data_IF_285951008868
#
_entry.id   IF_285951008868
#
_cell.length_a   1.000
_cell.length_b   1.000
_cell.length_c   1.000
_cell.angle_alpha   90.00
_cell.angle_beta   90.00
_cell.angle_gamma   90.00
#
_symmetry.space_group_name_H-M   'P 1'
#
loop_
_entity.id
_entity.type
_entity.pdbx_description
1 polymer ?
#
# COMPACT_ATOMS: atom_id res chain seq x y z
N UNK A 1 60.51 21.84 2.41
CA UNK A 1 61.70 21.25 2.05
C UNK A 1 61.32 20.15 0.54
N UNK A 2 61.43 20.42 -0.41
CA UNK A 2 61.17 20.39 -2.01
C UNK A 2 61.41 18.63 -1.97
N UNK A 3 60.64 17.89 -2.86
CA UNK A 3 61.13 16.84 -3.63
C UNK A 3 60.21 16.47 -4.64
N UNK A 4 61.01 17.05 -6.15
CA UNK A 4 60.77 16.49 -7.38
C UNK A 4 60.80 15.06 -7.60
N UNK A 5 60.00 14.42 -8.25
CA UNK A 5 60.36 13.04 -8.84
C UNK A 5 59.70 12.90 -10.41
N UNK A 6 60.15 12.71 -11.07
CA UNK A 6 60.50 13.10 -12.22
C UNK A 6 59.28 11.73 -13.21
N UNK A 7 59.05 12.05 -14.58
CA UNK A 7 58.17 11.48 -15.79
C UNK A 7 58.93 10.68 -16.40
N UNK A 8 58.97 9.48 -16.65
CA UNK A 8 60.02 9.15 -17.67
C UNK A 8 58.72 8.81 -18.91
N UNK A 9 59.39 9.36 -20.13
CA UNK A 9 58.71 8.55 -21.36
C UNK A 9 59.72 7.44 -22.09
N UNK A 10 58.63 6.84 -22.72
CA UNK A 10 59.04 6.00 -23.30
C UNK A 10 58.43 6.01 -24.59
N UNK A 11 59.13 5.75 -25.96
CA UNK A 11 59.09 6.04 -27.08
C UNK A 11 59.08 4.70 -27.73
N UNK A 12 57.90 4.61 -28.07
CA UNK A 12 58.24 3.62 -29.39
C UNK A 12 57.46 3.58 -30.71
N UNK A 13 58.84 2.93 -31.64
CA UNK A 13 58.21 3.92 -33.18
C UNK A 13 57.89 2.80 -33.39
N UNK A 14 56.66 3.48 -34.64
CA UNK A 14 55.80 2.51 -35.64
C UNK A 14 56.37 2.26 -36.83
N UNK A 15 56.44 0.53 -37.30
CA UNK A 15 56.76 0.30 -38.73
C UNK A 15 55.60 0.64 -39.62
N UNK A 16 56.16 1.13 -40.51
CA UNK A 16 55.40 1.43 -41.96
C UNK A 16 54.09 0.47 -42.40
N UNK A 17 53.07 0.81 -43.63
CA UNK A 17 51.83 -0.30 -43.67
C UNK A 17 51.96 -0.85 -45.04
N UNK A 18 51.79 -2.66 -44.58
CA UNK A 18 51.57 -2.98 -46.29
C UNK A 18 50.62 -2.32 -46.61
N UNK A 19 50.28 -2.70 -48.20
CA UNK A 19 49.03 -2.59 -48.91
C UNK A 19 47.94 -3.72 -48.75
N UNK A 20 46.86 -3.72 -48.42
CA UNK A 20 46.08 -4.52 -48.54
C UNK A 20 44.65 -4.15 -49.77
N UNK A 21 44.10 -5.28 -50.13
CA UNK A 21 43.21 -5.89 -51.13
C UNK A 21 41.49 -5.36 -50.38
N UNK A 22 41.32 -4.90 -51.77
CA UNK A 22 39.30 -4.42 -51.50
C UNK A 22 38.71 -5.27 -50.53
N UNK A 23 37.97 -4.22 -49.78
CA UNK A 23 36.97 -5.15 -49.03
C UNK A 23 36.10 -4.92 -49.79
N UNK A 24 35.14 -6.18 -50.09
CA UNK A 24 33.65 -6.43 -49.86
C UNK A 24 32.38 -5.48 -48.98
N UNK A 25 31.68 -4.68 -49.37
CA UNK A 25 30.37 -4.35 -48.79
C UNK A 25 30.24 -4.77 -47.60
N UNK A 26 30.26 -4.33 -46.69
CA UNK A 26 29.53 -5.12 -45.45
C UNK A 26 27.87 -4.67 -45.39
N UNK A 27 26.72 -6.01 -44.70
CA UNK A 27 25.42 -5.18 -45.08
C UNK A 27 25.30 -4.74 -43.55
N UNK A 28 24.78 -3.58 -43.58
CA UNK A 28 23.78 -3.61 -42.24
C UNK A 28 23.86 -4.54 -41.25
N UNK A 29 24.40 -4.70 -39.94
CA UNK A 29 23.65 -5.12 -39.06
C UNK A 29 22.20 -4.72 -38.62
N UNK A 30 21.51 -5.53 -38.96
CA UNK A 30 19.73 -5.72 -37.93
C UNK A 30 20.01 -4.80 -36.60
N UNK A 31 19.35 -3.81 -36.27
CA UNK A 31 19.61 -3.70 -34.63
C UNK A 31 18.70 -4.80 -34.40
N UNK A 32 19.20 -5.77 -33.16
CA UNK A 32 18.60 -6.71 -32.14
C UNK A 32 17.57 -5.97 -31.25
N UNK A 33 16.55 -6.01 -31.18
CA UNK A 33 14.95 -5.89 -30.60
C UNK A 33 15.80 -5.94 -29.28
N UNK A 34 15.31 -4.82 -28.14
CA UNK A 34 15.56 -5.18 -27.19
C UNK A 34 15.45 -5.93 -26.27
N UNK A 35 15.81 -7.01 -25.58
CA UNK A 35 15.08 -8.26 -24.74
C UNK A 35 14.64 -7.67 -23.94
N UNK A 36 13.28 -8.12 -23.83
CA UNK A 36 12.24 -8.07 -22.72
C UNK A 36 12.81 -8.82 -21.50
N UNK A 37 12.49 -7.80 -20.27
CA UNK A 37 12.70 -8.37 -19.43
C UNK A 37 12.35 -9.55 -18.74
N UNK A 38 13.04 -10.54 -18.76
CA UNK A 38 12.62 -11.94 -18.17
C UNK A 38 12.02 -12.03 -17.40
N UNK A 39 10.30 -12.04 -17.27
CA UNK A 39 9.84 -11.91 -15.72
C UNK A 39 10.64 -13.05 -14.88
N UNK A 40 10.95 -12.71 -13.44
CA UNK A 40 11.63 -14.44 -13.15
C UNK A 40 10.42 -15.67 -12.49
N UNK A 41 11.12 -16.57 -12.85
CA UNK A 41 10.55 -17.92 -12.61
C UNK A 41 9.60 -18.18 -11.57
N UNK A 42 8.79 -18.02 -11.64
CA UNK A 42 7.71 -18.31 -10.54
C UNK A 42 7.72 -19.42 -10.14
N UNK A 43 7.93 -19.52 -8.58
CA UNK A 43 8.14 -20.93 -8.54
C UNK A 43 6.92 -21.70 -8.54
N UNK A 44 7.25 -23.10 -8.95
CA UNK A 44 5.78 -24.13 -8.83
C UNK A 44 5.56 -24.67 -7.92
N UNK A 45 5.53 -24.25 -7.16
CA UNK A 45 4.76 -24.28 -5.66
C UNK A 45 3.85 -23.20 -5.27
N UNK A 46 3.84 -21.99 -6.25
CA UNK A 46 2.66 -21.17 -5.98
C UNK A 46 1.52 -21.23 -6.12
N UNK A 47 0.52 -21.06 -5.24
CA UNK A 47 -0.68 -21.01 -5.84
C UNK A 47 -1.67 -19.78 -6.11
N UNK A 48 -2.31 -19.90 -7.08
CA UNK A 48 -3.46 -18.85 -7.23
C UNK A 48 -4.82 -19.39 -7.44
N UNK A 49 -5.59 -18.97 -6.67
CA UNK A 49 -7.09 -20.04 -7.35
C UNK A 49 -8.33 -18.76 -6.96
N UNK A 50 -8.65 -18.58 -8.22
CA UNK A 50 -10.02 -17.82 -8.35
C UNK A 50 -11.10 -18.72 -7.52
N UNK A 51 -11.83 -17.50 -6.25
CA UNK A 51 -12.98 -17.74 -5.75
C UNK A 51 -13.96 -17.39 -6.61
N UNK A 52 -15.13 -18.49 -6.98
CA UNK A 52 -16.44 -18.43 -7.76
C UNK A 52 -17.58 -17.85 -6.69
N UNK A 53 -18.31 -16.97 -7.85
CA UNK A 53 -19.63 -16.91 -7.34
C UNK A 53 -20.04 -15.13 -6.98
N UNK A 54 -18.55 -14.11 -6.87
CA UNK A 54 -18.82 -13.18 -7.23
C UNK A 54 -19.82 -12.50 -8.34
N UNK A 55 -19.87 -11.32 -8.42
CA UNK A 55 -20.55 -10.63 -9.69
C UNK A 55 -19.57 -10.18 -10.40
N UNK A 56 -19.73 -10.09 -11.87
CA UNK A 56 -19.42 -9.20 -13.09
C UNK A 56 -18.49 -8.14 -12.63
N UNK A 57 -17.33 -8.00 -12.28
CA UNK A 57 -16.48 -7.02 -12.08
C UNK A 57 -16.16 -6.91 -10.55
N UNK A 58 -16.38 -7.92 -10.10
CA UNK A 58 -15.81 -8.18 -8.87
C UNK A 58 -15.08 -9.81 -9.38
N UNK A 59 -13.66 -9.70 -9.34
CA UNK A 59 -12.52 -10.89 -8.59
C UNK A 59 -11.88 -10.87 -7.55
N UNK A 60 -12.07 -12.32 -6.88
CA UNK A 60 -11.41 -12.64 -5.69
C UNK A 60 -10.28 -13.89 -5.67
N UNK A 61 -9.28 -13.76 -5.53
CA UNK A 61 -7.56 -15.14 -5.39
C UNK A 61 -7.82 -14.94 -4.12
N UNK A 62 -7.19 -16.56 -3.92
CA UNK A 62 -6.60 -16.63 -3.00
C UNK A 62 -4.95 -16.84 -3.53
N UNK A 63 -4.04 -16.68 -2.99
CA UNK A 63 -2.71 -16.60 -3.31
C UNK A 63 -1.91 -17.59 -2.35
N UNK A 64 -1.05 -18.00 -2.32
CA UNK A 64 0.01 -18.55 -1.72
C UNK A 64 1.44 -18.55 -2.40
N UNK A 65 2.07 -17.42 -2.54
CA UNK A 65 3.50 -17.57 -2.58
C UNK A 65 4.69 -18.00 -1.57
N UNK A 66 5.67 -18.56 -1.91
CA UNK A 66 6.65 -18.93 -1.36
C UNK A 66 7.64 -17.66 -1.97
N UNK A 67 8.90 -17.38 -0.56
CA UNK A 67 9.71 -16.37 -0.68
C UNK A 67 11.02 -17.08 -1.37
N UNK A 68 11.46 -18.24 -1.35
CA UNK A 68 12.57 -18.30 -2.49
C UNK A 68 12.30 -20.19 -2.36
N UNK A 69 12.71 -20.84 -3.75
CA UNK A 69 12.97 -22.25 -4.04
C UNK A 69 13.18 -23.19 -3.19
N UNK A 70 14.50 -22.46 -2.19
CA UNK A 70 14.28 -23.11 -0.89
C UNK A 70 14.37 -23.02 0.35
N UNK A 71 13.25 -22.55 0.33
CA UNK A 71 12.63 -22.47 1.46
C UNK A 71 11.12 -22.69 1.72
N UNK A 72 10.51 -23.23 2.95
CA UNK A 72 9.09 -23.91 2.97
C UNK A 72 8.13 -22.47 3.93
N UNK A 73 9.27 -21.41 3.86
CA UNK A 73 8.53 -20.29 4.26
C UNK A 73 7.76 -19.71 3.04
N UNK A 74 6.42 -19.37 3.01
CA UNK A 74 5.43 -18.39 2.44
C UNK A 74 4.64 -17.64 3.09
N UNK A 75 4.34 -16.71 2.23
CA UNK A 75 2.96 -15.76 2.40
C UNK A 75 1.29 -16.51 1.54
N UNK A 76 0.46 -16.50 2.73
CA UNK A 76 -0.67 -16.57 1.93
C UNK A 76 -1.71 -15.49 2.24
N UNK A 77 -2.79 -15.99 1.57
CA UNK A 77 -4.01 -14.57 1.64
C UNK A 77 -4.88 -14.68 0.44
N UNK A 78 -5.33 -12.89 0.35
CA UNK A 78 -6.58 -13.11 -0.67
C UNK A 78 -6.38 -11.81 -1.00
N UNK A 79 -6.64 -11.60 -2.57
CA UNK A 79 -6.85 -10.12 -2.90
C UNK A 79 -8.20 -10.60 -3.92
N UNK A 80 -8.71 -8.96 -3.86
CA UNK A 80 -9.62 -8.55 -4.56
C UNK A 80 -9.67 -7.67 -5.76
N UNK A 81 -10.08 -7.97 -7.10
CA UNK A 81 -9.79 -6.80 -7.95
C UNK A 81 -11.44 -6.25 -8.09
N UNK A 82 -11.82 -4.58 -8.09
CA UNK A 82 -12.91 -4.47 -8.56
C UNK A 82 -13.28 -3.35 -9.09
N UNK A 83 -13.95 -3.91 -9.95
CA UNK A 83 -14.11 -2.63 -11.65
C UNK A 83 -15.41 -2.06 -11.40
N UNK A 84 -15.87 -1.19 -10.81
CA UNK A 84 -16.65 -0.10 -10.69
C UNK A 84 -17.21 0.49 -11.81
N UNK A 85 -16.62 0.58 -13.12
CA UNK A 85 -16.61 1.32 -13.87
C UNK A 85 -17.43 0.13 -15.02
N UNK A 86 -17.12 -1.27 -15.07
CA UNK A 86 -17.55 -2.14 -15.66
C UNK A 86 -19.06 -2.65 -15.11
N UNK A 87 -18.99 -2.19 -14.06
CA UNK A 87 -20.32 -2.89 -13.28
C UNK A 87 -20.90 -1.77 -12.06
N UNK A 88 -21.90 -0.02 -12.46
CA UNK A 88 -21.67 0.80 -11.74
C UNK A 88 -22.55 0.68 -10.48
N UNK A 89 -23.13 -0.95 -10.32
CA UNK A 89 -23.86 -0.77 -9.21
C UNK A 89 -23.35 -1.54 -8.29
N UNK A 90 -21.65 -1.98 -8.42
CA UNK A 90 -20.96 -2.17 -7.17
C UNK A 90 -19.97 -0.69 -6.97
N UNK A 91 -20.12 -0.73 -5.37
CA UNK A 91 -19.78 0.39 -4.36
C UNK A 91 -18.72 0.36 -3.62
N UNK A 92 -17.74 0.78 -3.47
CA UNK A 92 -17.34 1.03 -2.05
C UNK A 92 -17.53 1.95 -1.01
N UNK A 93 -17.84 1.20 -0.03
CA UNK A 93 -18.30 1.84 1.14
C UNK A 93 -16.87 1.83 2.10
N UNK A 94 -16.62 3.25 3.25
CA UNK A 94 -15.69 3.47 4.64
C UNK A 94 -16.92 3.10 5.42
N UNK A 95 -16.83 2.13 6.32
CA UNK A 95 -18.10 1.90 7.43
C UNK A 95 -17.04 2.36 8.69
N UNK A 96 -18.19 3.16 9.72
CA UNK A 96 -17.87 3.70 11.01
C UNK A 96 -18.71 3.02 11.53
N UNK A 97 -18.71 2.28 12.87
CA UNK A 97 -19.06 1.74 13.51
C UNK A 97 -19.37 2.67 15.06
N UNK A 98 -19.67 3.02 15.64
CA UNK A 98 -19.68 3.72 17.09
C UNK A 98 -19.63 2.46 18.16
N UNK A 99 -19.53 1.40 18.14
CA UNK A 99 -19.47 0.60 18.53
C UNK A 99 -19.13 -0.49 18.29
N UNK A 100 -17.33 -1.06 18.05
CA UNK A 100 -16.42 -2.09 17.49
C UNK A 100 -17.15 -3.14 17.29
N UNK A 101 -16.86 -3.58 15.92
CA UNK A 101 -17.38 -5.11 15.98
C UNK A 101 -16.53 -5.66 14.70
N UNK A 102 -16.67 -6.80 14.83
CA UNK A 102 -15.76 -8.05 14.16
C UNK A 102 -16.33 -7.31 11.92
N UNK A 103 -15.37 -7.76 11.76
CA UNK A 103 -15.46 -7.34 10.31
C UNK A 103 -16.27 -8.38 9.55
N UNK A 104 -16.89 -9.48 10.04
CA UNK A 104 -17.71 -10.15 9.70
C UNK A 104 -19.42 -9.83 10.11
N UNK A 105 -19.55 -8.63 11.43
CA UNK A 105 -20.58 -8.40 11.94
C UNK A 105 -20.96 -7.19 11.66
N UNK A 106 -19.52 -6.42 10.98
CA UNK A 106 -19.69 -5.10 10.20
C UNK A 106 -20.66 -5.48 9.06
N UNK A 107 -20.37 -6.58 8.14
CA UNK A 107 -20.84 -7.22 6.79
C UNK A 107 -22.49 -7.48 6.67
N UNK A 108 -22.40 -8.35 7.78
CA UNK A 108 -24.29 -9.00 8.29
C UNK A 108 -24.71 -7.47 8.46
N UNK A 109 -24.52 -6.59 9.24
CA UNK A 109 -25.35 -5.35 9.32
C UNK A 109 -25.58 -3.90 8.55
N UNK A 110 -24.74 -4.26 7.44
CA UNK A 110 -24.50 -3.18 6.33
C UNK A 110 -25.82 -3.22 5.69
N UNK A 111 -26.42 -2.30 5.42
CA UNK A 111 -27.59 -1.77 5.03
C UNK A 111 -27.34 -0.84 3.90
N UNK A 112 -26.34 -0.48 3.31
CA UNK A 112 -26.31 0.23 2.33
C UNK A 112 -25.81 -0.69 0.81
N UNK A 113 -26.48 -1.68 0.85
CA UNK A 113 -26.64 -2.54 -0.43
C UNK A 113 -26.45 -3.83 0.06
N UNK A 114 -26.07 -5.23 -0.76
CA UNK A 114 -26.03 -6.22 -0.86
C UNK A 114 -23.90 -6.34 -0.85
N UNK A 115 -23.88 -6.23 0.39
CA UNK A 115 -22.40 -6.74 0.58
C UNK A 115 -21.67 -7.91 0.16
N UNK A 116 -20.87 -7.88 -0.35
CA UNK A 116 -19.88 -8.71 -1.32
C UNK A 116 -18.87 -9.32 -0.84
N UNK A 117 -17.91 -7.74 -0.02
CA UNK A 117 -16.60 -8.46 0.46
C UNK A 117 -16.74 -7.04 1.78
N UNK A 118 -15.47 -7.77 2.87
CA UNK A 118 -15.33 -6.62 3.94
C UNK A 118 -13.78 -6.73 4.28
N UNK A 119 -12.79 -5.67 4.55
CA UNK A 119 -12.38 -5.93 5.53
C UNK A 119 -12.11 -4.98 6.80
N UNK A 120 -11.01 -5.05 7.61
CA UNK A 120 -10.73 -3.90 8.59
C UNK A 120 -10.18 -3.31 7.66
N UNK A 121 -10.61 -1.87 8.68
CA UNK A 121 -10.21 -0.36 8.21
C UNK A 121 -8.90 -0.01 8.41
N UNK A 122 -8.63 1.22 9.03
CA UNK A 122 -7.65 2.15 9.86
C UNK A 122 -7.00 1.90 11.05
N UNK A 123 -5.70 2.32 11.20
CA UNK A 123 -5.33 1.90 13.10
C UNK A 123 -6.44 2.81 13.72
N UNK A 124 -6.50 1.87 14.92
CA UNK A 124 -7.23 2.27 15.88
C UNK A 124 -6.72 1.85 17.20
N UNK A 125 -7.24 2.18 18.46
CA UNK A 125 -6.51 1.98 19.84
C UNK A 125 -8.18 2.42 20.81
N UNK A 126 -7.81 0.96 21.34
CA UNK A 126 -8.97 0.89 22.69
C UNK A 126 -10.56 1.88 22.21
N UNK A 127 -10.86 0.78 20.98
CA UNK A 127 -12.39 1.07 20.25
C UNK A 127 -12.12 2.68 19.52
N UNK A 128 -10.99 3.31 19.82
CA UNK A 128 -11.62 4.67 18.97
C UNK A 128 -10.54 4.57 17.96
N UNK A 129 -11.08 5.18 16.61
CA UNK A 129 -10.41 4.84 15.21
C UNK A 129 -9.50 6.19 15.39
N UNK A 130 -7.96 5.86 15.17
CA UNK A 130 -6.76 6.67 14.72
C UNK A 130 -6.62 7.08 13.41
N UNK A 131 -7.24 6.70 12.32
CA UNK A 131 -7.94 6.98 11.00
C UNK A 131 -8.57 7.73 10.99
N UNK A 132 -8.34 8.64 9.12
CA UNK A 132 -9.43 8.90 9.08
C UNK A 132 -10.85 8.25 8.31
N UNK A 133 -11.95 9.02 8.44
CA UNK A 133 -12.62 7.94 8.00
C UNK A 133 -13.96 8.74 7.05
N UNK A 134 -14.08 8.74 6.01
CA UNK A 134 -15.41 9.92 5.41
C UNK A 134 -16.25 8.94 4.64
N UNK A 135 -17.57 9.11 5.36
CA UNK A 135 -18.81 7.75 4.83
C UNK A 135 -19.85 8.95 3.93
N UNK A 136 -20.47 8.97 2.75
CA UNK A 136 -21.36 9.62 2.36
C UNK A 136 -20.79 11.22 2.12
N UNK A 137 -19.76 11.26 2.49
CA UNK A 137 -19.24 12.76 2.17
C UNK A 137 -19.06 13.48 3.63
N UNK A 138 -19.35 12.99 4.50
CA UNK A 138 -19.19 13.20 6.04
C UNK A 138 -18.09 12.42 6.59
N UNK A 139 -17.33 13.61 7.21
CA UNK A 139 -16.20 12.91 8.33
C UNK A 139 -16.52 11.70 9.04
N UNK A 140 -16.53 10.98 9.48
CA UNK A 140 -17.02 9.86 10.76
C UNK A 140 -15.88 10.25 11.79
N UNK A 141 -14.75 10.20 10.98
CA UNK A 141 -13.37 10.15 11.99
C UNK A 141 -12.22 10.87 11.21
N UNK A 142 -11.48 11.69 12.12
CA UNK A 142 -10.77 12.17 11.82
C UNK A 142 -8.93 11.20 12.19
N UNK A 143 -8.14 11.68 11.27
CA UNK A 143 -6.91 11.34 11.62
C UNK A 143 -6.17 11.49 12.81
N UNK A 144 -5.25 10.93 13.51
CA UNK A 144 -4.56 11.08 14.85
C UNK A 144 -3.56 12.31 14.65
N UNK A 145 -4.44 13.22 15.10
CA UNK A 145 -3.54 14.87 14.87
C UNK A 145 -1.95 14.82 15.67
N UNK A 146 -2.10 13.98 16.76
CA UNK A 146 -0.11 14.10 17.22
C UNK A 146 -0.07 12.03 17.29
N UNK A 147 1.30 12.17 17.28
CA UNK A 147 1.74 10.81 17.53
C UNK A 147 3.41 11.33 18.48
N UNK A 148 3.70 10.45 19.65
CA UNK A 148 4.68 10.90 20.13
C UNK A 148 6.08 9.72 20.21
N UNK A 149 6.96 9.95 19.09
CA UNK A 149 8.01 8.99 18.54
C UNK A 149 8.99 9.42 19.68
N UNK A 150 9.89 8.49 19.78
CA UNK A 150 11.17 8.19 20.63
C UNK A 150 12.37 8.45 19.27
N UNK A 151 13.70 9.88 19.96
CA UNK A 151 14.46 9.78 19.38
C UNK A 151 15.51 9.73 20.02
N UNK A 152 16.58 9.49 20.31
CA UNK A 152 18.00 9.18 21.03
C UNK A 152 17.49 8.77 22.99
N UNK A 153 16.51 8.30 23.09
CA UNK A 153 15.77 8.24 24.11
C UNK A 153 14.50 9.72 25.00
N UNK A 154 14.48 9.89 24.23
CA UNK A 154 13.87 11.46 24.38
C UNK A 154 12.97 11.29 23.28
N UNK A 155 11.67 11.44 24.05
CA UNK A 155 10.10 11.32 23.22
C UNK A 155 10.02 13.07 22.80
N UNK A 156 9.19 13.09 21.68
CA UNK A 156 8.89 14.03 20.49
C UNK A 156 7.18 13.98 20.83
N UNK A 157 6.38 15.05 20.12
CA UNK A 157 5.55 15.30 19.47
C UNK A 157 5.90 15.56 18.14
N UNK A 158 5.27 14.71 17.24
CA UNK A 158 4.90 14.57 15.77
C UNK A 158 3.43 15.21 15.33
N UNK A 159 3.02 15.69 14.10
CA UNK A 159 2.04 16.11 13.32
C UNK A 159 1.86 15.16 12.23
N UNK A 160 2.05 13.97 11.79
CA UNK A 160 1.99 13.06 10.87
C UNK A 160 1.31 13.51 9.74
N UNK A 161 1.23 13.82 8.63
CA UNK A 161 0.19 13.87 7.31
C UNK A 161 0.34 11.88 6.84
N UNK A 162 -0.90 11.75 7.33
CA UNK A 162 -1.07 10.00 7.23
C UNK A 162 -1.62 9.58 5.51
N UNK A 163 -1.41 8.50 4.92
CA UNK A 163 -1.83 8.58 3.67
C UNK A 163 -3.38 7.52 3.56
N UNK A 164 -4.26 8.13 2.65
CA UNK A 164 -5.44 7.66 2.94
C UNK A 164 -5.88 7.65 1.16
N UNK A 165 -6.93 6.28 1.14
CA UNK A 165 -7.26 5.98 0.09
C UNK A 165 -9.07 6.86 0.09
N UNK A 166 -9.43 7.89 -1.34
CA UNK A 166 -10.67 7.79 -1.51
C UNK A 166 -11.31 7.93 -2.60
N UNK A 167 -12.92 7.45 -2.79
CA UNK A 167 -13.48 7.88 -3.75
C UNK A 167 -14.23 9.37 -3.90
N UNK A 168 -14.57 9.69 -5.25
CA UNK A 168 -15.12 11.01 -4.85
C UNK A 168 -16.49 10.72 -5.44
N UNK A 169 -17.43 11.41 -5.49
CA UNK A 169 -18.63 11.86 -6.15
C UNK A 169 -18.94 10.85 -7.72
N UNK A 170 -18.30 11.61 -8.49
CA UNK A 170 -17.84 11.08 -9.37
C UNK A 170 -17.21 9.75 -10.17
N UNK A 171 -16.34 8.68 -9.22
CA UNK A 171 -16.16 7.82 -9.09
C UNK A 171 -14.21 7.73 -9.29
N UNK A 172 -13.94 8.73 -9.44
CA UNK A 172 -12.18 9.15 -9.41
C UNK A 172 -11.81 8.69 -8.15
N UNK A 173 -10.40 7.91 -8.23
CA UNK A 173 -10.21 7.44 -6.90
C UNK A 173 -8.81 8.35 -6.48
N UNK A 174 -8.58 8.53 -5.57
CA UNK A 174 -7.36 9.17 -5.02
C UNK A 174 -6.49 8.72 -3.93
N UNK A 175 -5.54 8.14 -3.95
CA UNK A 175 -4.46 8.06 -2.65
C UNK A 175 -3.45 9.69 -2.22
N UNK A 176 -4.17 9.92 -1.40
CA UNK A 176 -3.32 10.74 -1.23
C UNK A 176 -2.23 11.26 0.60
N UNK A 177 -2.19 12.28 0.77
CA UNK A 177 -1.64 11.97 2.73
C UNK A 177 -2.81 13.43 2.90
N UNK A 178 -3.12 12.81 4.17
CA UNK A 178 -4.09 13.90 4.87
C UNK A 178 -3.56 14.36 6.36
N UNK A 179 -4.09 15.51 6.65
CA UNK A 179 -3.98 15.76 7.75
C UNK A 179 -5.28 16.57 8.09
N UNK A 180 -5.78 16.49 9.26
CA UNK A 180 -7.24 17.29 9.38
C UNK A 180 -6.92 18.30 10.28
N UNK A 181 -7.12 19.31 9.91
CA UNK A 181 -6.62 20.98 9.86
C UNK A 181 -7.03 21.31 11.20
N UNK A 182 -6.65 21.73 12.50
CA UNK A 182 -7.79 22.41 13.52
C UNK A 182 -8.23 23.78 13.47
N UNK A 183 -7.39 24.44 12.27
CA UNK A 183 -7.85 25.82 12.14
C UNK A 183 -8.77 25.78 11.65
N UNK A 184 -9.33 25.18 11.01
CA UNK A 184 -10.15 24.83 9.90
C UNK A 184 -11.43 23.52 10.40
N UNK A 185 -11.70 23.57 11.30
CA UNK A 185 -12.71 22.88 12.18
C UNK A 185 -12.18 21.41 11.64
N UNK A 186 -10.90 20.84 11.53
CA UNK A 186 -10.55 19.61 11.91
C UNK A 186 -11.00 18.70 10.42
N UNK A 187 -11.34 19.89 8.99
CA UNK A 187 -11.63 19.60 7.99
C UNK A 187 -9.84 18.37 7.17
N UNK A 188 -10.43 17.84 6.56
CA UNK A 188 -9.07 17.12 5.82
C UNK A 188 -8.83 17.95 4.60
N UNK A 189 -7.26 17.84 4.93
CA UNK A 189 -6.43 18.27 3.82
C UNK A 189 -5.79 17.57 2.99
N UNK A 190 -5.64 17.34 1.57
CA UNK A 190 -4.92 16.51 0.82
C UNK A 190 -3.52 17.37 1.30
N UNK A 191 -2.60 16.54 0.67
CA UNK A 191 -0.96 16.72 0.89
C UNK A 191 -0.23 15.96 -0.60
N UNK A 192 1.00 16.77 -0.73
CA UNK A 192 1.47 15.81 -2.63
C UNK A 192 3.02 15.33 -1.85
N UNK A 193 3.08 15.13 -0.47
CA UNK A 193 3.54 14.73 0.17
C UNK A 193 3.38 14.48 1.81
N UNK A 194 4.14 12.99 2.32
CA UNK A 194 4.10 12.98 3.81
C UNK A 194 4.80 14.26 5.02
N UNK A 195 5.77 15.30 4.38
CA UNK A 195 6.87 15.82 4.72
C UNK A 195 7.22 16.29 6.04
N UNK A 196 8.31 16.23 6.33
CA UNK A 196 9.07 16.62 7.12
C UNK A 196 9.63 16.23 8.43
N UNK A 197 9.07 14.73 8.60
CA UNK A 197 9.27 13.88 9.54
C UNK A 197 11.19 13.08 9.20
N UNK A 198 11.24 13.25 9.98
CA UNK A 198 13.08 12.38 9.82
C UNK A 198 13.89 12.20 11.13
N UNK A 199 13.14 10.49 12.00
CA UNK A 199 13.63 10.28 13.01
C UNK A 199 14.94 9.97 13.07
N UNK A 200 15.76 10.06 11.71
CA UNK A 200 17.30 9.88 12.27
C UNK A 200 17.97 11.12 12.51
N UNK A 201 17.29 12.10 12.55
CA UNK A 201 17.69 12.99 13.23
C UNK A 201 16.94 14.08 13.97
N UNK A 202 15.75 12.97 14.58
CA UNK A 202 14.64 14.06 15.62
C UNK A 202 13.71 15.30 15.07
N UNK A 203 13.92 15.08 13.35
CA UNK A 203 12.95 16.21 13.06
C UNK A 203 11.25 15.86 13.06
N UNK A 204 10.81 16.39 13.43
CA UNK A 204 9.49 16.00 13.62
C UNK A 204 8.58 17.69 13.04
N UNK A 205 7.80 17.47 12.15
CA UNK A 205 6.64 18.52 11.83
C UNK A 205 6.07 19.06 12.59
N UNK A 206 5.76 19.96 12.87
CA UNK A 206 4.26 20.93 13.67
C UNK A 206 3.17 20.98 12.90
N UNK A 207 1.94 21.03 13.91
CA UNK A 207 0.81 20.81 12.74
C UNK A 207 0.69 21.49 11.72
N UNK A 208 0.04 21.27 11.11
CA UNK A 208 -0.03 21.55 9.37
C UNK A 208 -1.28 22.84 9.77
N UNK A 209 -1.46 23.43 9.05
CA UNK A 209 -2.13 24.40 8.70
C UNK A 209 -3.04 24.25 7.21
N UNK A 210 -4.46 24.45 6.99
CA UNK A 210 -5.36 24.55 6.37
C UNK A 210 -4.78 25.93 4.94
N UNK A 211 -3.95 26.21 5.42
CA UNK A 211 -3.30 27.67 4.16
C UNK A 211 -2.11 26.96 4.09
N UNK A 212 -1.00 26.01 4.14
CA UNK A 212 -0.19 25.20 4.07
C UNK A 212 -0.16 24.42 3.04
N UNK A 213 0.12 25.12 1.71
CA UNK A 213 -0.01 23.95 0.48
C UNK A 213 -0.96 23.03 0.60
N UNK A 214 -1.73 22.75 1.53
CA UNK A 214 -2.66 21.66 1.42
C UNK A 214 -4.35 22.00 0.21
N UNK A 215 -4.60 21.06 0.12
CA UNK A 215 -6.04 21.40 -0.66
C UNK A 215 -7.61 20.81 -0.10
N UNK A 216 -7.95 21.30 0.12
CA UNK A 216 -9.24 20.78 1.01
C UNK A 216 -9.53 19.52 0.38
N UNK A 217 -9.99 18.31 1.24
CA UNK A 217 -9.96 16.78 0.36
C UNK A 217 -11.46 16.64 0.99
N UNK A 218 -12.50 16.32 -0.35
CA UNK A 218 -13.48 15.92 -0.38
C UNK A 218 -14.16 14.95 -0.79
N UNK A 219 -13.90 13.85 -0.62
CA UNK A 219 -14.17 12.23 -1.26
C UNK A 219 -15.74 11.66 -0.69
N UNK A 220 -16.18 11.32 -1.46
CA UNK A 220 -17.33 11.05 -1.16
C UNK A 220 -17.28 9.09 0.34
N UNK A 221 -16.68 8.66 -0.41
CA UNK A 221 -15.96 7.70 0.58
C UNK A 221 -14.46 7.99 0.62
N UNK A 222 -14.06 7.18 2.03
CA UNK A 222 -12.65 7.44 2.41
C UNK A 222 -12.04 6.75 3.53
N UNK A 223 -11.08 5.86 3.62
CA UNK A 223 -10.37 5.22 4.58
C UNK A 223 -9.24 5.82 4.92
N UNK A 224 -8.18 6.15 5.79
CA UNK A 224 -7.32 6.55 6.11
C UNK A 224 -6.08 5.48 6.63
N UNK A 225 -4.98 5.15 6.33
CA UNK A 225 -4.19 4.47 7.04
C UNK A 225 -2.41 4.33 6.92
N UNK A 226 -2.14 4.15 6.42
CA UNK A 226 -0.87 4.54 6.20
C UNK A 226 0.61 3.31 6.51
N UNK A 227 1.64 3.35 5.91
CA UNK A 227 2.12 4.35 5.16
C UNK A 227 1.67 4.16 3.35
N UNK A 228 1.68 5.30 2.97
CA UNK A 228 1.54 4.74 1.36
C UNK A 228 2.17 4.05 1.03
N UNK A 229 1.89 3.12 0.10
CA UNK A 229 2.72 1.95 -0.19
C UNK A 229 3.39 2.06 -1.82
N UNK A 230 2.43 2.64 -2.56
CA UNK A 230 2.76 2.85 -4.19
C UNK A 230 2.49 4.47 -4.31
N UNK A 231 3.38 5.51 -4.84
CA UNK A 231 2.91 6.70 -5.41
C UNK A 231 3.37 5.94 -6.88
N UNK A 232 2.11 6.59 -7.81
CA UNK A 232 2.65 6.40 -9.33
C UNK A 232 3.54 5.19 -10.01
N UNK A 233 2.96 3.87 -9.20
CA UNK A 233 3.77 3.00 -9.89
C UNK A 233 5.32 2.70 -8.84
N UNK A 234 5.42 3.17 -7.93
CA UNK A 234 7.02 3.54 -7.41
C UNK A 234 6.88 2.63 -5.92
N UNK A 235 6.96 1.75 -5.37
CA UNK A 235 7.58 1.07 -4.04
C UNK A 235 7.88 2.58 -3.08
N UNK A 236 7.03 2.62 -2.34
CA UNK A 236 7.21 4.17 -1.19
C UNK A 236 7.33 3.61 0.12
N UNK A 237 7.42 2.14 0.26
CA UNK A 237 6.60 1.73 1.69
C UNK A 237 7.50 2.40 2.59
N UNK A 238 8.65 1.72 2.87
CA UNK A 238 9.92 2.04 3.60
C UNK A 238 10.28 3.05 4.01
N UNK A 239 10.45 3.91 2.89
CA UNK A 239 10.85 5.60 3.28
C UNK A 239 9.19 5.99 3.53
N UNK A 240 8.33 5.87 3.52
CA UNK A 240 6.95 6.59 3.99
C UNK A 240 6.67 5.85 5.35
N UNK A 241 7.20 4.79 5.74
CA UNK A 241 6.80 4.11 6.93
C UNK A 241 7.03 5.28 8.18
N UNK A 242 8.46 5.68 8.05
CA UNK A 242 9.49 6.46 8.68
C UNK A 242 8.83 7.96 8.45
N UNK A 243 8.40 9.00 7.40
CA UNK A 243 7.75 9.80 6.92
C UNK A 243 7.09 9.91 7.74
N UNK A 244 5.97 8.98 7.62
CA UNK A 244 4.49 9.06 8.20
C UNK A 244 4.41 8.97 9.81
N UNK A 245 5.92 8.68 10.51
CA UNK A 245 5.67 8.21 11.48
C UNK A 245 5.03 7.39 12.86
N UNK A 246 5.01 6.21 11.76
CA UNK A 246 4.38 5.07 12.03
C UNK A 246 4.90 4.17 12.65
N UNK A 247 6.32 4.04 13.06
CA UNK A 247 7.50 3.44 13.80
C UNK A 247 6.51 3.49 15.51
N UNK A 248 6.20 5.04 15.80
CA UNK A 248 5.81 5.21 16.90
C UNK A 248 4.53 4.23 17.76
N UNK A 249 4.15 3.39 16.77
CA UNK A 249 3.21 2.40 17.01
C UNK A 249 3.40 1.10 17.14
N UNK A 250 4.83 0.83 17.09
CA UNK A 250 5.81 -0.31 16.85
C UNK A 250 5.50 -1.83 16.04
N UNK A 251 5.13 -1.67 14.90
CA UNK A 251 5.57 -2.43 14.07
C UNK A 251 6.03 -2.10 12.99
N UNK A 252 6.84 -2.57 12.76
CA UNK A 252 8.34 -2.25 11.78
C UNK A 252 7.79 -2.86 10.61
N UNK A 253 8.17 -1.63 9.40
CA UNK A 253 7.84 -1.97 8.17
C UNK A 253 8.63 -3.34 7.45
N UNK A 254 9.90 -3.63 7.80
CA UNK A 254 10.69 -4.46 7.60
C UNK A 254 10.16 -5.85 8.30
N UNK A 255 8.98 -6.13 8.88
CA UNK A 255 9.14 -7.51 9.77
C UNK A 255 7.84 -7.67 9.07
N UNK A 256 7.96 -9.42 9.16
CA UNK A 256 6.96 -10.05 8.40
C UNK A 256 5.63 -10.29 9.32
N UNK A 257 4.55 -10.24 8.78
CA UNK A 257 3.15 -9.64 9.67
C UNK A 257 1.87 -10.01 8.95
N UNK A 258 0.67 -10.24 9.43
CA UNK A 258 -0.57 -10.04 8.41
C UNK A 258 -0.70 -8.80 7.87
N UNK A 259 -1.27 -8.39 6.94
CA UNK A 259 -1.15 -6.95 6.41
C UNK A 259 -2.91 -6.85 5.80
N UNK A 260 -2.93 -5.94 5.74
CA UNK A 260 -4.13 -4.96 4.80
C UNK A 260 -3.92 -3.93 4.05
N UNK A 261 -4.44 -4.12 2.76
CA UNK A 261 -3.84 -2.80 1.97
C UNK A 261 -4.86 -2.68 1.17
N UNK A 262 -5.21 -1.66 0.56
CA UNK A 262 -6.02 -0.79 -0.51
C UNK A 262 -5.00 -0.05 -1.55
N UNK A 263 -5.51 -0.22 -2.64
CA UNK A 263 -4.74 0.39 -4.01
C UNK A 263 -6.03 0.46 -5.37
N UNK A 264 -5.69 1.26 -6.21
CA UNK A 264 -5.87 1.36 -7.12
C UNK A 264 -5.19 1.25 -8.42
N UNK A 265 -5.51 0.99 -9.78
CA UNK A 265 -5.01 0.89 -10.92
C UNK A 265 -5.23 1.82 -12.19
N UNK A 266 -4.71 2.47 -12.51
CA UNK A 266 -4.52 3.31 -13.82
C UNK A 266 -6.04 3.30 -14.84
N UNK A 267 -6.59 2.04 -14.73
CA UNK A 267 -8.11 2.04 -15.19
C UNK A 267 -9.48 2.00 -14.62
N UNK A 268 -8.61 2.41 -13.13
CA UNK A 268 -9.69 2.65 -12.10
C UNK A 268 -10.11 1.25 -11.54
N UNK A 269 -9.59 0.59 -11.18
CA UNK A 269 -10.14 -0.64 -10.23
C UNK A 269 -9.59 -0.71 -9.28
N UNK A 270 -10.21 -1.05 -8.18
CA UNK A 270 -9.89 -1.21 -6.50
C UNK A 270 -9.42 -2.91 -6.13
N UNK A 271 -8.20 -2.17 -5.69
CA UNK A 271 -7.61 -3.70 -5.22
C UNK A 271 -7.74 -3.85 -3.43
N UNK A 272 -8.48 -4.95 -3.03
CA UNK A 272 -8.03 -5.33 -1.50
C UNK A 272 -7.48 -6.04 -1.75
N UNK A 273 -6.49 -6.17 -0.36
CA UNK A 273 -5.17 -7.40 0.12
C UNK A 273 -5.30 -7.73 1.58
N UNK A 274 -5.32 -9.14 1.52
CA UNK A 274 -4.80 -8.82 2.75
C UNK A 274 -4.36 -10.59 2.95
N UNK A 275 -3.22 -10.37 3.72
CA UNK A 275 -2.79 -11.82 4.07
C UNK A 275 -2.17 -12.26 5.55
N UNK A 276 -2.37 -13.35 5.48
CA UNK A 276 -2.05 -14.02 7.01
C UNK A 276 -0.82 -13.91 7.44
N UNK A 277 -0.27 -14.08 8.41
CA UNK A 277 0.91 -14.25 9.10
C UNK A 277 1.41 -14.93 10.50
N UNK A 278 2.44 -14.58 11.10
CA UNK A 278 2.30 -15.03 12.25
C UNK A 278 2.28 -16.55 12.23
N UNK A 279 2.75 -16.97 11.37
CA UNK A 279 2.42 -18.56 11.05
C UNK A 279 1.13 -19.24 11.10
N UNK A 280 0.41 -18.06 11.26
CA UNK A 280 -1.08 -18.74 11.19
C UNK A 280 -1.31 -19.67 9.42
N UNK A 281 -1.55 -20.64 9.38
CA UNK A 281 -1.96 -21.76 8.43
C UNK A 281 -0.49 -21.81 8.23
N UNK A 282 0.61 -21.91 8.45
CA UNK A 282 2.06 -21.60 8.06
C UNK A 282 2.66 -20.23 7.50
N UNK A 283 1.43 -19.47 7.19
CA UNK A 283 1.76 -18.17 6.53
C UNK A 283 2.96 -17.63 7.41
N UNK A 284 3.78 -17.18 6.73
CA UNK A 284 4.80 -16.24 7.57
C UNK A 284 3.92 -14.74 7.53
N UNK A 285 3.17 -14.26 6.59
CA UNK A 285 3.35 -13.10 6.36
C UNK A 285 4.16 -12.09 5.87
N UNK A 286 4.17 -10.45 4.94
CA UNK A 286 4.88 -9.93 4.24
C UNK A 286 4.98 -8.37 5.01
N UNK A 287 6.45 -7.93 4.66
CA UNK A 287 6.68 -7.07 5.02
C UNK A 287 6.09 -5.58 4.12
N UNK A 288 6.04 -4.60 4.33
CA UNK A 288 5.25 -3.44 3.43
C UNK A 288 6.28 -2.98 2.32
N UNK A 289 7.46 -3.62 2.08
CA UNK A 289 7.83 -3.70 0.50
C UNK A 289 7.27 -4.26 -0.40
N UNK A 290 7.40 -5.59 0.37
CA UNK A 290 6.75 -6.87 -0.22
C UNK A 290 5.40 -6.94 -1.04
N UNK A 291 4.33 -6.42 0.62
CA UNK A 291 2.90 -5.95 -0.16
C UNK A 291 2.65 -4.73 -1.54
N UNK A 292 3.73 -3.69 -1.49
CA UNK A 292 3.31 -2.74 -2.47
C UNK A 292 4.07 -3.71 -3.76
N UNK A 293 5.29 -4.56 -3.74
CA UNK A 293 5.65 -5.26 -5.06
C UNK A 293 4.50 -5.80 -5.84
N UNK A 294 3.73 -6.70 -4.54
CA UNK A 294 2.96 -7.37 -5.08
C UNK A 294 1.62 -6.58 -5.59
N UNK A 295 0.94 -6.12 -4.91
CA UNK A 295 0.11 -4.70 -5.66
C UNK A 295 0.42 -4.13 -6.63
N UNK A 296 1.47 -3.85 -7.33
CA UNK A 296 2.34 -2.89 -8.02
C UNK A 296 2.28 -4.74 -9.25
N UNK A 297 2.44 -5.71 -8.78
CA UNK A 297 2.46 -6.33 -9.87
C UNK A 297 1.18 -7.17 -10.28
N UNK A 298 -0.04 -6.64 -9.36
CA UNK A 298 -1.39 -6.41 -9.96
C UNK A 298 -2.02 -5.64 -11.11
N UNK A 299 -0.79 -4.54 -11.11
CA UNK A 299 -1.32 -3.51 -11.77
C UNK A 299 -1.61 -2.02 -10.86
N UNK A 300 -1.54 -2.20 -9.55
CA UNK A 300 -1.71 -0.85 -8.73
C UNK A 300 -0.98 0.24 -8.78
N UNK A 301 -1.12 1.57 -9.33
CA UNK A 301 -0.27 2.94 -9.19
C UNK A 301 -0.05 3.63 -7.81
N UNK A 302 -0.77 3.79 -7.36
CA UNK A 302 -1.25 3.63 -5.70
C UNK A 302 -1.76 2.82 -4.95
N UNK A 303 -1.48 3.06 -3.68
CA UNK A 303 -1.61 1.78 -2.84
C UNK A 303 -1.57 2.25 -1.42
N UNK A 304 -2.14 2.42 -0.54
CA UNK A 304 -2.05 2.57 0.88
C UNK A 304 -2.20 1.29 2.03
N UNK A 305 -1.53 1.11 3.14
CA UNK A 305 -1.34 0.14 4.09
C UNK A 305 -2.71 0.63 5.02
N UNK A 306 -3.09 -0.42 5.38
CA UNK A 306 -4.51 -0.12 6.23
C UNK A 306 -3.75 -1.04 7.93
N UNK A 307 -5.02 -1.30 8.55
CA UNK A 307 -4.87 -1.64 10.20
C UNK A 307 -4.41 -3.21 9.36
N UNK A 308 -2.63 -3.79 10.72
CA UNK A 308 -2.19 -5.22 9.94
C UNK A 308 -2.59 -6.03 11.41
N UNK A 309 -1.64 -6.76 11.61
CA UNK A 309 -1.63 -7.97 12.61
C UNK A 309 -2.46 -8.71 12.86
N UNK A 310 -3.43 -8.55 14.09
CA UNK A 310 -4.57 -9.48 14.26
C UNK A 310 -5.69 -8.48 13.98
N UNK A 311 -6.18 -7.36 13.10
CA UNK A 311 -6.92 -6.91 12.82
C UNK A 311 -7.10 -6.95 11.33
N UNK A 312 -6.31 -7.97 10.49
CA UNK A 312 -6.23 -8.27 9.18
C UNK A 312 -7.03 -9.45 8.87
N UNK A 313 -8.67 -8.99 8.14
CA UNK A 313 -9.38 -9.82 7.84
C UNK A 313 -10.13 -9.76 6.16
N UNK A 314 -10.34 -10.09 5.90
CA UNK A 314 -11.08 -10.59 4.16
C UNK A 314 -12.63 -11.11 4.50
N UNK A 315 -13.21 -10.71 4.49
CA UNK A 315 -14.91 -11.70 4.76
C UNK A 315 -15.40 -11.51 3.25
N UNK A 316 -15.80 -12.80 2.96
CA UNK A 316 -16.39 -13.10 1.88
C UNK A 316 -18.16 -13.12 2.07
N UNK A 317 -18.35 -13.04 0.38
CA UNK A 317 -19.65 -13.38 0.09
C UNK A 317 -20.68 -13.72 1.01
N UNK A 318 -20.36 -14.95 2.03
CA UNK A 318 -21.06 -15.51 2.77
C UNK A 318 -21.00 -15.06 3.58
N UNK A 319 -20.30 -13.86 4.14
CA UNK A 319 -20.06 -13.53 5.56
C UNK A 319 -18.80 -13.73 6.52
N UNK A 320 -18.07 -14.75 6.31
CA UNK A 320 -17.43 -15.60 6.88
C UNK A 320 -15.95 -15.08 6.63
N UNK A 321 -14.91 -15.11 7.20
CA UNK A 321 -13.66 -14.70 6.99
C UNK A 321 -13.13 -15.29 5.79
N UNK A 322 -11.71 -15.17 4.79
CA UNK A 322 -11.44 -16.14 3.90
C UNK A 322 -10.21 -16.34 4.06
N UNK A 323 -9.18 -15.61 4.99
CA UNK A 323 -8.47 -15.81 5.64
C UNK A 323 -8.39 -16.16 7.03
N UNK A 324 -7.13 -16.48 7.84
CA UNK A 324 -6.93 -17.06 9.07
C UNK A 324 -6.25 -15.62 10.14
N UNK A 325 -7.27 -14.97 10.83
CA UNK A 325 -6.81 -13.79 11.68
C UNK A 325 -6.19 -14.44 12.44
N UNK A 326 -4.48 -13.90 12.78
CA UNK A 326 -3.73 -14.11 13.60
C UNK A 326 -3.81 -14.17 15.39
N UNK A 327 -5.11 -13.89 15.89
CA UNK A 327 -5.67 -14.23 17.21
C UNK A 327 -6.30 -14.89 17.21
N UNK A 328 -6.32 -15.65 16.27
CA UNK A 328 -7.47 -17.32 16.44
C UNK A 328 -8.80 -16.84 15.87
N UNK A 329 -9.26 -15.24 16.17
CA UNK A 329 -10.50 -15.39 16.09
C UNK A 329 -10.21 -13.67 15.45
N UNK A 330 -11.99 -13.06 14.67
CA UNK A 330 -11.82 -11.66 14.20
C UNK A 330 -11.65 -10.61 15.74
N UNK A 331 -10.94 -9.45 15.27
CA UNK A 331 -10.99 -9.00 16.00
C UNK A 331 -11.93 -7.72 15.74
N UNK A 332 -12.59 -7.18 16.98
CA UNK A 332 -13.38 -6.26 16.89
C UNK A 332 -12.75 -4.76 16.64
N UNK A 333 -13.32 -3.83 15.09
CA UNK A 333 -12.75 -2.55 14.82
C UNK A 333 -13.77 -1.69 14.68
N UNK A 334 -13.08 -0.43 14.67
CA UNK A 334 -14.20 0.40 14.40
C UNK A 334 -14.77 1.04 13.38
N UNK A 335 -13.47 0.40 12.28
CA UNK A 335 -13.21 0.97 11.14
C UNK A 335 -13.68 -0.59 10.14
N UNK A 336 -14.22 -0.32 8.46
CA UNK A 336 -13.98 -1.57 7.58
C UNK A 336 -14.04 -0.91 6.11
N UNK A 337 -14.04 -1.35 5.49
CA UNK A 337 -14.34 -1.08 4.41
C UNK A 337 -15.17 -2.24 3.57
N UNK A 338 -16.05 -1.96 3.00
CA UNK A 338 -17.24 -2.22 2.52
C UNK A 338 -17.35 -2.52 0.89
N UNK A 339 -17.10 -3.44 -0.03
CA UNK A 339 -17.80 -3.77 -1.14
C UNK A 339 -18.83 -4.23 -1.54
N UNK A 340 -19.46 -3.15 -2.06
CA UNK A 340 -21.21 -3.61 -1.91
C UNK A 340 -22.10 -3.56 -3.45
N UNK A 341 -22.89 -4.11 -3.50
CA UNK A 341 -23.94 -3.86 -4.93
C UNK A 341 -25.05 -2.91 -4.19
N UNK A 342 -25.71 -2.50 -5.37
CA UNK A 342 -26.47 -1.39 -5.07
C UNK A 342 -27.82 -2.40 -5.71
N UNK A 343 -28.95 -2.49 -4.79
CA UNK A 343 -29.85 -2.75 -4.91
C UNK A 343 -31.10 -2.80 -6.11
#
# INVERSE_FOLDING_TARGET
MVLCLCVSLVVACNPAPEEGTPNTPNTPEQPTEPEQPTQPEQDSRNELVAQKGYPSGVEVYYFKNYYEESSDDYCSGYYAIVDTKSNPKLKFNAVYVENDATPSNIFASFAGGTPLLATNGGYFWDGESLSLLISGGKVESIAAQYTYPSYEGKQYTACPRRAAFGVHADGTMEATWVYCCPDDNNRPYSFSSPKGNNEKVGVFTSTPHSSSSGKLWTPQEAIGGGPMLLKEGKNVAESNYWKEVLHSGGTAALTYQPRTAIGYTNDGKIILFVCDGRKMNGSSGYTLPEVADLLKGLGAVWAVNLDGGGSSVMVGKDGKALNSPSDGTQRRVPTAVVISMEN
#
